data_IF_976053069564
#
_entry.id   IF_976053069564
#
_cell.length_a   1.000
_cell.length_b   1.000
_cell.length_c   1.000
_cell.angle_alpha   90.00
_cell.angle_beta   90.00
_cell.angle_gamma   90.00
#
_symmetry.space_group_name_H-M   'P 1'
#
loop_
_entity.id
_entity.type
_entity.pdbx_description
1 polymer ?
#
# COMPACT_ATOMS: atom_id res chain seq x y z
N UNK A 1 -13.27 10.54 -16.81
CA UNK A 1 -12.60 9.90 -17.90
C UNK A 1 -12.03 8.79 -17.50
N UNK A 2 -12.07 7.79 -18.38
CA UNK A 2 -11.31 6.59 -18.40
C UNK A 2 -10.32 6.88 -19.18
N UNK A 3 -9.14 7.05 -18.55
CA UNK A 3 -7.39 6.91 -19.51
C UNK A 3 -7.47 5.60 -20.53
N UNK A 4 -7.92 5.28 -21.73
CA UNK A 4 -7.62 4.49 -22.68
C UNK A 4 -6.28 3.80 -22.74
N UNK A 5 -6.15 2.74 -22.32
CA UNK A 5 -4.98 1.67 -21.49
C UNK A 5 -4.55 1.25 -20.43
N UNK A 6 -5.71 1.70 -19.35
CA UNK A 6 -5.56 0.74 -18.16
C UNK A 6 -5.58 -0.24 -18.37
N UNK A 7 -5.54 -1.74 -17.24
CA UNK A 7 -6.39 -2.77 -16.74
C UNK A 7 -7.42 -2.29 -15.91
N UNK A 8 -8.64 -3.04 -15.94
CA UNK A 8 -9.10 -2.62 -15.10
C UNK A 8 -8.88 -3.06 -13.67
N UNK A 9 -8.97 -2.45 -12.59
CA UNK A 9 -8.54 -2.38 -11.07
C UNK A 9 -9.57 -2.99 -10.97
N UNK A 10 -8.82 -4.19 -10.61
CA UNK A 10 -10.23 -5.49 -9.55
C UNK A 10 -10.41 -5.10 -8.27
N UNK A 11 -9.80 -4.10 -7.31
CA UNK A 11 -10.04 -3.34 -6.27
C UNK A 11 -9.76 -1.68 -6.09
N UNK A 12 -10.84 -1.25 -5.25
CA UNK A 12 -11.05 0.45 -5.33
C UNK A 12 -9.29 0.47 -4.63
N UNK A 13 -8.26 0.12 -4.12
CA UNK A 13 -7.37 -0.12 -3.97
C UNK A 13 -6.34 0.71 -4.86
N UNK A 14 -6.69 -0.79 -6.15
CA UNK A 14 -5.88 -0.50 -7.45
C UNK A 14 -6.59 0.87 -8.01
N UNK A 15 -7.42 0.77 -7.93
CA UNK A 15 -8.12 2.42 -8.83
C UNK A 15 -7.41 3.49 -8.12
N UNK A 16 -7.50 3.24 -7.07
CA UNK A 16 -6.94 4.31 -6.20
C UNK A 16 -5.37 4.53 -6.15
N UNK A 17 -4.18 3.88 -6.43
CA UNK A 17 -2.69 3.48 -7.12
C UNK A 17 -2.93 4.16 -8.48
N UNK A 18 -3.79 3.77 -9.09
CA UNK A 18 -3.82 3.75 -10.72
C UNK A 18 -3.91 5.43 -11.18
N UNK A 19 -5.01 6.18 -10.22
CA UNK A 19 -5.14 7.21 -10.21
C UNK A 19 -4.15 8.54 -9.69
N UNK A 20 -3.13 8.11 -8.49
CA UNK A 20 -2.16 8.66 -8.25
C UNK A 20 -1.03 8.46 -9.43
N UNK A 21 -1.00 7.50 -10.20
CA UNK A 21 0.20 7.34 -10.90
C UNK A 21 -0.23 8.04 -12.30
N UNK A 22 -1.68 8.40 -12.71
CA UNK A 22 -1.69 9.20 -13.65
C UNK A 22 -1.54 10.71 -13.06
N UNK A 23 -1.94 10.94 -12.14
CA UNK A 23 -1.77 12.48 -11.44
C UNK A 23 0.15 12.61 -11.28
N UNK A 24 0.96 11.32 -11.66
CA UNK A 24 2.59 11.99 -11.62
C UNK A 24 3.04 11.36 -10.18
N UNK A 25 2.59 10.50 -9.06
CA UNK A 25 3.21 10.09 -7.84
C UNK A 25 3.48 8.36 -8.36
N UNK A 26 4.45 8.55 -7.30
CA UNK A 26 4.49 7.18 -7.53
C UNK A 26 3.84 6.60 -6.29
N UNK A 27 3.20 5.25 -6.93
CA UNK A 27 2.32 4.79 -5.76
C UNK A 27 2.26 3.41 -6.04
N UNK A 28 2.09 2.35 -4.82
CA UNK A 28 1.44 1.30 -5.09
C UNK A 28 1.27 0.23 -4.17
N UNK A 29 0.62 -0.69 -4.48
CA UNK A 29 -0.02 -1.39 -2.99
C UNK A 29 1.52 -2.04 -2.65
N UNK A 30 0.83 -1.95 -1.37
CA UNK A 30 2.39 -2.81 -0.40
C UNK A 30 1.49 -4.40 0.51
N UNK A 31 1.69 -5.43 0.11
CA UNK A 31 1.21 -6.27 0.65
C UNK A 31 1.59 -6.42 1.88
N UNK A 32 0.98 -6.30 3.60
CA UNK A 32 1.80 -6.89 4.91
C UNK A 32 2.46 -7.86 4.51
N UNK A 33 4.08 -7.76 4.79
CA UNK A 33 4.25 -8.90 5.31
C UNK A 33 5.67 -9.05 6.60
N UNK A 34 5.77 -9.64 7.48
CA UNK A 34 6.20 -9.39 8.68
C UNK A 34 6.95 -10.76 8.54
N UNK A 35 8.36 -10.54 9.47
CA UNK A 35 9.26 -11.66 9.90
C UNK A 35 9.60 -12.07 10.98
N UNK A 36 9.37 -13.16 11.90
CA UNK A 36 9.42 -13.46 12.98
C UNK A 36 10.27 -14.35 13.10
N UNK A 37 11.14 -14.36 14.14
CA UNK A 37 11.86 -15.10 14.28
C UNK A 37 11.78 -16.22 15.63
N UNK A 38 11.38 -17.61 15.59
CA UNK A 38 11.46 -18.51 15.96
C UNK A 38 12.71 -19.35 16.72
N UNK A 39 13.33 -19.58 17.61
CA UNK A 39 15.17 -19.79 17.50
C UNK A 39 15.82 -19.20 16.32
N UNK A 40 16.30 -20.11 16.15
CA UNK A 40 17.10 -20.46 14.94
C UNK A 40 16.39 -20.31 13.35
N UNK A 41 15.03 -19.82 13.60
CA UNK A 41 14.27 -20.07 12.34
C UNK A 41 13.71 -18.94 11.81
N UNK A 42 13.87 -17.57 11.02
CA UNK A 42 13.02 -16.84 10.41
C UNK A 42 11.96 -17.14 9.41
N UNK A 43 10.59 -17.54 10.15
CA UNK A 43 9.66 -16.87 9.27
C UNK A 43 8.95 -15.98 8.87
N UNK A 44 8.75 -15.78 7.27
CA UNK A 44 8.05 -14.94 7.20
C UNK A 44 6.58 -15.30 6.96
N UNK A 45 5.59 -14.16 7.21
CA UNK A 45 4.06 -14.38 7.52
C UNK A 45 3.73 -13.29 6.29
N UNK A 46 2.90 -13.81 5.32
CA UNK A 46 2.50 -12.66 4.72
C UNK A 46 0.87 -12.56 4.76
N UNK A 47 0.27 -11.43 4.83
CA UNK A 47 -0.67 -10.99 5.72
C UNK A 47 -1.70 -10.88 4.66
N UNK A 48 -3.11 -10.91 4.67
CA UNK A 48 -3.95 -10.75 3.31
C UNK A 48 -4.02 -9.13 3.52
N UNK A 49 -3.47 -8.24 4.59
CA UNK A 49 -3.64 -6.86 4.45
C UNK A 49 -2.76 -6.32 3.34
N UNK A 50 -3.66 -5.27 2.73
CA UNK A 50 -2.45 -4.41 1.81
C UNK A 50 -3.05 -2.92 2.57
N UNK A 51 -1.93 -1.93 2.05
CA UNK A 51 -2.07 -0.57 1.79
C UNK A 51 -1.28 -0.13 0.76
N UNK A 52 -1.85 1.33 0.70
CA UNK A 52 -1.00 2.06 -0.54
C UNK A 52 -0.03 3.03 0.31
N UNK A 53 1.28 2.93 -1.32
CA UNK A 53 2.14 3.03 -0.90
C UNK A 53 2.88 4.35 -1.47
N UNK A 54 2.91 5.78 -1.14
CA UNK A 54 3.29 6.95 -1.87
C UNK A 54 4.34 7.45 -1.90
N UNK A 55 5.35 7.32 -2.50
CA UNK A 55 6.79 8.65 -2.64
C UNK A 55 6.26 9.88 -2.88
N UNK A 56 6.12 11.16 -2.08
CA UNK A 56 6.16 11.90 -2.57
C UNK A 56 7.74 13.16 -2.34
N UNK A 57 8.76 13.39 -4.08
CA UNK A 57 9.63 14.27 -3.62
C UNK A 57 9.28 15.72 -3.09
N UNK A 58 9.76 16.09 -2.23
CA UNK A 58 9.62 17.67 -1.80
C UNK A 58 10.63 18.39 -2.97
N UNK A 59 10.42 19.26 -3.85
CA UNK A 59 10.62 20.31 -4.73
C UNK A 59 11.56 20.95 -4.07
N UNK A 60 10.92 21.91 -3.17
CA UNK A 60 11.77 23.05 -2.52
C UNK A 60 12.39 22.66 -1.29
N UNK A 61 12.71 21.69 -0.81
CA UNK A 61 13.66 21.29 0.49
C UNK A 61 14.13 20.52 0.55
N UNK A 62 15.39 20.50 -0.58
CA UNK A 62 16.47 19.26 -0.55
C UNK A 62 16.23 18.19 -1.07
N UNK A 63 15.59 17.93 -2.06
CA UNK A 63 15.30 16.39 -3.03
C UNK A 63 14.89 15.50 -1.60
N UNK A 64 14.22 15.69 -0.98
CA UNK A 64 13.75 15.26 0.36
C UNK A 64 12.48 14.23 -0.09
N UNK A 65 13.18 12.95 -0.34
CA UNK A 65 11.46 11.90 -0.58
C UNK A 65 10.92 11.82 0.39
N UNK A 66 9.44 11.92 0.75
CA UNK A 66 8.55 11.65 2.09
C UNK A 66 8.12 10.45 1.53
N UNK A 67 8.06 9.47 2.63
CA UNK A 67 6.99 8.34 2.38
C UNK A 67 5.26 8.58 3.14
N UNK A 68 4.77 8.44 2.12
CA UNK A 68 3.17 8.27 3.09
C UNK A 68 2.49 7.26 3.10
N UNK A 69 1.90 6.67 3.90
CA UNK A 69 1.06 5.66 3.94
C UNK A 69 -0.88 5.86 3.53
N UNK A 70 -0.75 5.34 2.79
CA UNK A 70 -2.81 5.84 2.49
C UNK A 70 -3.08 4.49 3.04
N UNK A 71 -4.12 4.26 3.89
CA UNK A 71 -5.13 3.09 4.44
C UNK A 71 -6.47 3.35 4.34
N UNK A 72 -6.96 2.60 3.42
CA UNK A 72 -8.50 2.62 3.48
C UNK A 72 -9.53 2.54 4.58
N UNK A 73 -8.85 1.90 5.15
CA UNK A 73 -10.12 0.90 6.89
C UNK A 73 -8.99 0.78 7.86
N UNK A 74 -8.25 2.33 8.34
CA UNK A 74 -7.06 2.04 9.08
C UNK A 74 -7.97 0.79 10.50
N UNK A 75 -9.18 1.86 10.42
CA UNK A 75 -10.05 1.74 12.26
C UNK A 75 -10.48 0.54 12.09
N UNK A 76 -10.64 -0.49 11.24
CA UNK A 76 -10.90 -2.10 11.36
C UNK A 76 -9.59 -2.48 12.28
N UNK A 77 -8.71 -2.22 11.61
CA UNK A 77 -7.62 -3.00 12.36
C UNK A 77 -7.71 -2.85 13.64
N UNK A 78 -8.32 -1.80 14.44
CA UNK A 78 -8.01 -1.60 15.92
C UNK A 78 -9.32 -1.86 16.65
N UNK A 79 -10.13 -2.51 16.49
CA UNK A 79 -11.62 -3.28 16.91
C UNK A 79 -11.37 -3.85 18.14
N UNK A 80 -11.57 -3.95 19.02
CA UNK A 80 -11.36 -5.45 20.18
C UNK A 80 -12.85 -5.71 20.40
N UNK A 81 -12.69 -6.92 21.00
CA UNK A 81 -13.95 -7.61 21.92
C UNK A 81 -13.72 -7.10 23.05
N UNK A 82 -15.10 -6.86 23.29
CA UNK A 82 -15.38 -5.54 24.69
C UNK A 82 -14.76 -4.63 25.31
N UNK A 83 -14.92 -3.64 24.14
CA UNK A 83 -13.96 -2.62 24.33
C UNK A 83 -14.51 -2.02 25.60
N UNK A 84 -13.90 -0.67 26.37
CA UNK A 84 -14.13 0.27 27.46
C UNK A 84 -14.89 1.36 26.53
N UNK A 85 -15.63 2.02 27.15
CA UNK A 85 -16.32 2.93 26.77
C UNK A 85 -15.00 4.27 26.15
N UNK A 86 -14.22 4.51 26.92
CA UNK A 86 -13.13 5.13 27.00
C UNK A 86 -12.24 5.07 25.18
N UNK A 87 -12.08 3.35 25.47
CA UNK A 87 -11.39 3.08 24.05
C UNK A 87 -12.23 3.47 22.34
N UNK A 88 -13.69 3.10 23.09
CA UNK A 88 -14.14 3.34 21.88
C UNK A 88 -15.11 4.66 21.32
N UNK A 89 -14.81 5.40 22.32
CA UNK A 89 -14.65 6.99 21.76
C UNK A 89 -12.89 7.20 21.15
N UNK A 90 -11.98 6.38 21.29
CA UNK A 90 -11.06 6.49 20.34
C UNK A 90 -10.92 5.99 19.28
N UNK A 91 -11.31 5.50 19.14
CA UNK A 91 -11.65 4.24 17.63
C UNK A 91 -12.86 5.45 16.63
N UNK A 92 -13.88 5.96 17.62
CA UNK A 92 -14.67 6.86 16.49
C UNK A 92 -14.05 7.56 16.41
N UNK A 93 -13.03 8.23 16.92
CA UNK A 93 -12.36 9.40 16.72
C UNK A 93 -11.18 8.75 15.43
N UNK A 94 -10.73 7.90 15.20
CA UNK A 94 -10.04 7.60 14.32
C UNK A 94 -10.49 7.36 12.77
N UNK A 95 -9.77 8.08 11.78
CA UNK A 95 -9.94 8.78 10.52
C UNK A 95 -10.25 7.04 10.06
N UNK A 96 -11.71 6.87 9.53
CA UNK A 96 -11.64 5.60 8.21
C UNK A 96 -10.19 5.66 7.44
N UNK A 97 -9.82 6.31 6.71
CA UNK A 97 -8.96 6.32 5.56
C UNK A 97 -8.08 7.35 6.09
N UNK A 98 -6.69 6.33 6.45
CA UNK A 98 -5.59 7.29 7.33
C UNK A 98 -4.88 7.99 5.80
N UNK A 99 -4.10 9.00 5.74
CA UNK A 99 -3.30 9.63 5.10
C UNK A 99 -2.06 10.23 6.01
N UNK A 100 -0.97 9.64 5.69
CA UNK A 100 0.13 10.21 6.52
C UNK A 100 1.76 9.64 6.23
N UNK A 101 2.31 10.32 7.46
CA UNK A 101 3.47 9.24 7.25
C UNK A 101 4.09 8.30 8.39
N UNK A 102 5.47 7.87 7.56
CA UNK A 102 5.43 6.58 8.78
C UNK A 102 5.46 7.02 10.63
N UNK A 103 6.25 8.53 10.82
CA UNK A 103 5.95 8.77 11.79
C UNK A 103 4.39 9.07 12.85
N UNK A 104 4.44 10.00 11.81
CA UNK A 104 2.57 10.16 12.42
C UNK A 104 2.01 8.65 12.12
N UNK A 105 1.74 7.94 11.70
CA UNK A 105 1.39 6.63 11.82
C UNK A 105 1.60 5.64 12.90
N UNK A 106 3.20 5.51 13.41
CA UNK A 106 3.87 5.44 14.26
C UNK A 106 3.46 5.70 15.74
N UNK A 107 3.12 6.79 16.14
CA UNK A 107 2.59 7.61 17.42
C UNK A 107 0.84 7.02 17.27
N UNK A 108 0.33 7.09 16.04
CA UNK A 108 -1.18 6.40 16.34
C UNK A 108 -1.20 5.22 16.59
N UNK A 109 -0.23 4.26 16.16
CA UNK A 109 -0.23 2.67 16.47
C UNK A 109 0.36 2.63 17.85
N UNK A 110 1.26 3.17 18.29
CA UNK A 110 1.33 3.57 19.60
C UNK A 110 0.53 3.56 20.99
N UNK A 111 -0.26 5.24 20.67
CA UNK A 111 -1.56 5.33 21.09
C UNK A 111 -2.45 4.25 21.50
N UNK A 112 -2.82 3.76 20.35
CA UNK A 112 -3.98 2.94 20.06
C UNK A 112 -3.87 1.29 20.95
N UNK A 113 -3.23 0.91 20.98
CA UNK A 113 -2.31 -0.46 20.77
C UNK A 113 -2.19 -0.40 22.59
N UNK A 114 -1.43 0.60 23.26
CA UNK A 114 -1.81 1.35 24.70
C UNK A 114 -2.74 1.20 25.40
N UNK A 115 -4.22 1.84 24.64
CA UNK A 115 -5.51 2.51 24.75
C UNK A 115 -5.85 0.46 24.75
N UNK A 116 -5.31 -0.12 23.84
CA UNK A 116 -6.30 -1.35 23.39
C UNK A 116 -5.91 -1.89 24.57
N UNK A 117 -4.69 -2.28 25.25
CA UNK A 117 -3.81 -3.29 26.11
C UNK A 117 -4.73 -2.97 27.53
N UNK A 118 -5.18 -1.19 27.86
CA UNK A 118 -5.89 -0.78 29.29
C UNK A 118 -7.47 -1.37 29.27
N UNK A 119 -7.74 -1.53 28.06
CA UNK A 119 -9.45 -2.13 27.93
C UNK A 119 -9.43 -3.22 27.74
N UNK A 120 -8.09 -4.32 27.43
CA UNK A 120 -8.23 -5.86 27.38
C UNK A 120 -8.31 -5.85 29.18
N UNK A 121 -7.30 -5.57 29.92
CA UNK A 121 -6.80 -5.80 31.22
C UNK A 121 -8.06 -5.24 31.99
N UNK A 122 -8.83 -4.55 31.78
CA UNK A 122 -10.13 -3.87 32.54
C UNK A 122 -11.12 -5.03 32.64
N UNK A 123 -11.27 -5.98 31.26
CA UNK A 123 -12.25 -6.74 31.33
C UNK A 123 -12.00 -8.35 31.40
N UNK A 124 -10.23 -8.15 32.43
CA UNK A 124 -9.46 -9.55 32.24
C UNK A 124 -9.46 -10.53 31.21
N UNK A 125 -9.32 -9.42 30.01
CA UNK A 125 -8.66 -10.39 28.20
C UNK A 125 -7.49 -10.51 28.46
N UNK A 126 -6.99 -11.52 28.02
CA UNK A 126 -5.27 -11.74 27.47
C UNK A 126 -4.98 -10.59 26.31
N UNK A 127 -4.23 -10.36 26.37
CA UNK A 127 -3.25 -8.84 25.11
C UNK A 127 -3.17 -10.08 24.21
N UNK A 128 -3.75 -9.94 23.37
CA UNK A 128 -2.81 -11.36 22.06
C UNK A 128 -2.21 -10.60 20.78
N UNK A 129 -0.89 -11.42 20.69
CA UNK A 129 0.35 -10.85 20.26
C UNK A 129 -0.24 -9.72 19.13
N UNK A 130 -1.09 -9.92 18.40
CA UNK A 130 -1.78 -9.24 17.47
C UNK A 130 -2.27 -7.62 17.64
N UNK A 131 -2.21 -7.50 19.09
CA UNK A 131 -2.41 -6.13 19.84
C UNK A 131 -1.84 -5.55 20.38
N UNK A 132 -0.29 -5.87 20.30
CA UNK A 132 1.16 -5.59 20.50
C UNK A 132 1.66 -4.22 19.58
N UNK A 133 2.33 -3.10 20.19
CA UNK A 133 2.56 -2.05 18.89
C UNK A 133 3.04 -2.22 18.27
N UNK A 134 4.74 -4.00 18.47
CA UNK A 134 5.66 -3.90 17.81
C UNK A 134 4.86 -4.91 16.56
N UNK A 135 3.58 -5.64 17.03
CA UNK A 135 3.42 -6.46 15.66
C UNK A 135 2.56 -5.61 14.42
N UNK A 136 1.93 -4.12 15.55
CA UNK A 136 1.00 -3.62 14.72
C UNK A 136 2.30 -2.60 13.22
N UNK A 137 2.99 -2.28 13.89
CA UNK A 137 3.55 -1.39 13.64
C UNK A 137 4.00 -1.87 11.91
N UNK A 138 5.02 -3.69 12.39
CA UNK A 138 5.66 -4.36 11.42
C UNK A 138 4.23 -4.33 10.42
N UNK A 139 3.44 -4.29 10.11
CA UNK A 139 2.32 -4.27 9.01
C UNK A 139 2.54 -3.44 8.21
N UNK A 140 2.41 -1.84 8.56
CA UNK A 140 2.87 -1.00 7.60
C UNK A 140 4.33 -0.04 7.78
N UNK A 141 5.66 -0.73 8.80
CA UNK A 141 6.59 0.21 8.79
C UNK A 141 7.62 -0.90 8.51
N UNK A 142 7.39 -1.95 8.41
CA UNK A 142 8.50 -3.08 7.30
C UNK A 142 8.59 -2.78 6.31
N UNK A 143 10.20 -2.91 5.99
CA UNK A 143 10.81 -2.24 5.10
C UNK A 143 10.98 -3.51 3.83
N UNK A 144 10.11 -4.74 4.16
CA UNK A 144 10.10 -5.60 2.82
C UNK A 144 8.68 -5.49 2.61
N UNK A 145 7.74 -4.59 2.71
CA UNK A 145 6.50 -4.42 1.61
C UNK A 145 6.68 -5.76 0.79
N UNK A 146 5.76 -6.46 0.24
CA UNK A 146 5.70 -6.87 -1.06
C UNK A 146 5.00 -5.41 -2.43
N UNK A 147 5.93 -4.81 -2.55
CA UNK A 147 4.83 -3.93 -3.83
C UNK A 147 4.48 -4.87 -5.10
N UNK A 148 3.16 -4.59 -5.16
CA UNK A 148 2.42 -5.02 -6.18
C UNK A 148 2.81 -3.83 -7.55
N UNK A 149 3.57 -3.83 -8.47
CA UNK A 149 3.66 -2.96 -9.75
C UNK A 149 2.23 -3.15 -10.16
N UNK A 150 1.86 -2.08 -11.09
CA UNK A 150 0.89 -1.71 -12.07
C UNK A 150 1.26 -1.53 -13.55
N UNK A 151 2.12 -1.73 -13.68
CA UNK A 151 3.14 -1.13 -14.93
C UNK A 151 1.64 -0.64 -16.05
N UNK A 152 1.80 0.61 -16.52
CA UNK A 152 1.58 1.51 -17.66
C UNK A 152 2.15 0.81 -18.38
N UNK A 153 1.57 0.03 -19.48
CA UNK A 153 2.12 -0.44 -20.85
C UNK A 153 2.34 0.81 -21.47
N UNK A 154 3.81 1.45 -22.22
CA UNK A 154 4.16 2.33 -23.24
C UNK A 154 3.66 1.36 -24.63
N UNK A 155 2.73 1.93 -24.87
CA UNK A 155 2.06 1.95 -26.06
C UNK A 155 3.63 2.77 -27.15
N UNK A 156 4.67 1.64 -27.90
CA UNK A 156 5.14 1.57 -29.06
C UNK A 156 4.52 1.82 -30.22
N UNK A 157 4.61 2.92 -30.22
CA UNK A 157 4.22 3.89 -31.64
C UNK A 157 5.12 3.34 -32.95
N UNK A 158 4.82 2.41 -33.36
CA UNK A 158 5.41 1.97 -34.82
C UNK A 158 4.80 2.60 -36.28
N UNK A 159 4.67 3.69 -36.38
CA UNK A 159 4.46 4.29 -37.52
C UNK A 159 5.32 3.27 -38.63
N UNK A 160 5.52 2.52 -39.42
CA UNK A 160 5.40 2.19 -40.44
C UNK A 160 4.88 2.62 -41.29
N UNK A 161 5.03 3.79 -42.27
CA UNK A 161 4.10 4.03 -43.69
C UNK A 161 4.25 2.72 -44.61
N UNK A 162 3.43 1.83 -45.06
CA UNK A 162 3.17 1.60 -46.70
C UNK A 162 3.61 2.50 -47.89
N UNK A 163 4.97 2.49 -48.10
CA UNK A 163 4.68 3.47 -49.56
C UNK A 163 4.64 2.27 -50.97
N UNK A 164 3.80 2.00 -51.51
CA UNK A 164 2.93 1.18 -52.84
C UNK A 164 4.08 1.60 -53.65
N UNK A 165 5.06 0.73 -54.29
CA UNK A 165 5.55 1.15 -55.80
C UNK A 165 5.42 -0.19 -56.24
N UNK A 166 4.99 -0.17 -57.18
CA UNK A 166 4.79 -1.40 -58.47
C UNK A 166 5.85 -1.20 -59.62
N UNK A 167 6.42 -2.46 -59.69
CA UNK A 167 7.30 -2.52 -60.92
C UNK A 167 7.65 -3.45 -60.76
N UNK A 168 6.78 -4.68 -61.98
CA UNK A 168 7.27 -5.85 -62.97
C UNK A 168 8.28 -5.83 -63.46
N UNK A 169 9.31 -6.58 -63.51
CA UNK A 169 10.58 -7.16 -64.78
C UNK A 169 10.50 -8.86 -64.23
N UNK A 170 10.31 -9.91 -64.83
CA UNK A 170 10.96 -11.01 -64.65
C UNK A 170 12.62 -11.39 -65.49
N UNK A 171 12.97 -12.44 -65.62
CA UNK A 171 14.66 -12.96 -65.04
C UNK A 171 15.59 -13.79 -65.74
N UNK A 172 16.68 -13.72 -65.15
CA UNK A 172 17.31 -14.14 -66.17
C UNK A 172 18.73 -15.13 -65.12
N UNK A 173 18.18 -16.48 -65.22
CA UNK A 173 19.45 -17.40 -65.20
C UNK A 173 20.96 -17.12 -65.88
N UNK A 174 21.77 -17.03 -65.36
CA UNK A 174 22.94 -17.52 -65.68
C UNK A 174 24.12 -16.61 -64.41
#
# INVERSE_FOLDING_TARGET
MYVRGMGEPNSLKEWVVMRLQVDGYEASLCKTSWVSSFGHKVIQFTGDYDYIDVMIMDQNLSNKTTRLIVDMDLRSQFELARPTQTYKELINALPSVFVGSEERLDKIISLLCSAAKASLKENDLHIPPWRKAEYMQSKWLSKNCNKVSFMLKPELGSDASEEKNSATCCPSIF
#
